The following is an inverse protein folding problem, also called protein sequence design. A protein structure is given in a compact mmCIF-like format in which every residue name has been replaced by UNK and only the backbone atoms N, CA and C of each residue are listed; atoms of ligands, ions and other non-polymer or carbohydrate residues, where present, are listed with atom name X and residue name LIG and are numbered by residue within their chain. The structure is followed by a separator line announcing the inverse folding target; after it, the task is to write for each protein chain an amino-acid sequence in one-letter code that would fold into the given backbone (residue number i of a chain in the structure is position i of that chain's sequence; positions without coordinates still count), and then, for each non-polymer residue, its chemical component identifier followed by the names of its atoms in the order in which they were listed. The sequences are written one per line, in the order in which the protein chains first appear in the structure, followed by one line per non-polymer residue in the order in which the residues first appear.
data_IF_693318451644
#
_entry.id   IF_693318451644
#
_cell.length_a   1.000
_cell.length_b   1.000
_cell.length_c   1.000
_cell.angle_alpha   90.00
_cell.angle_beta   90.00
_cell.angle_gamma   90.00
#
_symmetry.space_group_name_H-M   'P 1'
#
loop_
_entity.id
_entity.type
_entity.pdbx_description
1 polymer ?
#
# COMPACT_ATOMS: atom_id res chain seq x y z
N UNK A 1 14.72 -35.50 -13.22
CA UNK A 1 14.36 -37.06 -12.80
C UNK A 1 13.47 -36.99 -12.68
N UNK A 2 12.37 -38.11 -13.45
CA UNK A 2 10.99 -37.61 -13.10
C UNK A 2 10.57 -38.32 -12.35
N UNK A 3 9.66 -38.32 -11.31
CA UNK A 3 9.04 -38.30 -10.09
C UNK A 3 7.50 -38.89 -10.22
N UNK A 4 7.37 -39.94 -9.82
CA UNK A 4 5.78 -40.14 -9.47
C UNK A 4 5.28 -39.36 -8.55
N UNK A 5 3.99 -38.96 -8.52
CA UNK A 5 3.27 -38.48 -7.34
C UNK A 5 2.71 -38.73 -6.22
N UNK A 6 2.29 -40.18 -6.63
CA UNK A 6 1.93 -40.87 -5.63
C UNK A 6 3.37 -41.62 -4.25
N UNK A 7 4.66 -42.07 -5.33
CA UNK A 7 5.76 -42.13 -4.62
C UNK A 7 6.21 -40.39 -3.61
N UNK A 8 6.43 -39.66 -4.25
CA UNK A 8 6.53 -38.29 -3.57
C UNK A 8 5.90 -38.07 -2.19
N UNK A 9 4.40 -38.43 -2.37
CA UNK A 9 3.38 -38.69 -1.48
C UNK A 9 3.91 -39.33 0.23
N UNK A 10 4.52 -40.82 -0.78
CA UNK A 10 4.40 -41.78 0.12
C UNK A 10 6.09 -41.49 0.81
N UNK A 11 7.01 -41.37 0.18
CA UNK A 11 8.51 -40.80 0.62
C UNK A 11 8.61 -39.72 1.99
N UNK A 12 7.60 -38.65 1.05
CA UNK A 12 7.19 -37.60 2.61
C UNK A 12 6.48 -38.29 3.88
N UNK A 13 5.61 -38.78 3.57
CA UNK A 13 5.21 -39.53 4.88
C UNK A 13 5.63 -40.41 5.67
N UNK A 14 6.72 -41.21 4.80
CA UNK A 14 7.64 -42.15 5.70
C UNK A 14 9.25 -41.22 6.35
N UNK A 15 8.97 -40.29 5.40
CA UNK A 15 10.26 -39.65 6.11
C UNK A 15 10.40 -38.71 7.38
N UNK A 16 8.60 -38.05 6.94
CA UNK A 16 8.25 -37.64 8.68
C UNK A 16 7.66 -38.55 9.65
N UNK A 17 7.18 -39.83 9.45
CA UNK A 17 7.31 -40.56 10.48
C UNK A 17 8.49 -41.37 10.69
N UNK A 18 9.55 -41.60 10.20
CA UNK A 18 10.99 -42.28 10.61
C UNK A 18 11.26 -40.73 10.86
N UNK A 19 11.15 -39.86 11.25
CA UNK A 19 11.81 -38.76 12.51
C UNK A 19 11.33 -39.07 13.56
N UNK A 20 10.14 -39.72 13.68
CA UNK A 20 9.68 -40.02 14.88
C UNK A 20 10.29 -41.52 15.64
N UNK A 21 10.67 -42.50 14.85
CA UNK A 21 11.52 -43.47 15.46
C UNK A 21 12.36 -43.56 16.20
N UNK A 22 13.15 -42.09 16.54
CA UNK A 22 14.19 -42.43 16.66
C UNK A 22 14.45 -42.50 17.84
N UNK A 23 14.76 -44.01 17.84
CA UNK A 23 14.52 -43.74 19.77
C UNK A 23 15.39 -43.29 21.27
N UNK A 24 16.58 -42.79 20.03
CA UNK A 24 17.50 -41.96 21.39
C UNK A 24 16.72 -40.46 21.40
N UNK A 25 15.93 -40.24 20.28
CA UNK A 25 15.20 -38.78 20.42
C UNK A 25 14.36 -38.95 21.32
N UNK A 26 13.76 -40.10 21.19
CA UNK A 26 12.39 -40.11 21.86
C UNK A 26 12.56 -40.07 23.21
N UNK A 27 13.98 -41.02 23.87
CA UNK A 27 14.04 -41.43 25.16
C UNK A 27 14.55 -40.39 25.63
N UNK A 28 15.47 -39.03 24.99
CA UNK A 28 16.00 -37.81 25.21
C UNK A 28 15.05 -36.67 25.75
N UNK A 29 13.82 -36.78 24.62
CA UNK A 29 12.63 -35.81 24.80
C UNK A 29 11.62 -36.48 26.11
N UNK A 30 11.80 -37.65 26.41
CA UNK A 30 10.59 -38.22 27.51
C UNK A 30 11.49 -38.17 28.61
N UNK A 31 12.66 -37.23 28.70
CA UNK A 31 13.11 -37.24 30.13
C UNK A 31 12.84 -36.19 30.91
N UNK A 32 12.39 -34.98 29.81
CA UNK A 32 12.03 -33.96 30.33
C UNK A 32 11.12 -33.44 30.84
N UNK A 33 9.90 -34.75 30.62
CA UNK A 33 8.89 -34.84 30.89
C UNK A 33 8.60 -35.41 32.60
N UNK A 34 7.40 -34.97 33.04
CA UNK A 34 7.07 -35.78 34.30
C UNK A 34 6.37 -37.22 34.21
N UNK A 35 6.53 -37.94 35.35
CA UNK A 35 6.63 -39.52 35.18
C UNK A 35 5.40 -40.13 35.03
N UNK A 36 4.45 -39.55 35.07
CA UNK A 36 2.82 -39.01 34.61
C UNK A 36 2.81 -38.86 32.95
N UNK A 37 3.36 -38.06 32.66
CA UNK A 37 3.48 -37.25 31.29
C UNK A 37 4.45 -38.54 30.43
N UNK A 38 5.17 -38.86 31.00
CA UNK A 38 6.75 -39.89 30.54
C UNK A 38 5.76 -40.79 30.29
N UNK A 39 5.27 -41.38 30.75
CA UNK A 39 4.42 -43.05 30.77
C UNK A 39 3.16 -43.17 29.67
N UNK A 40 2.46 -41.88 29.92
CA UNK A 40 1.69 -41.67 28.55
C UNK A 40 2.00 -41.25 27.43
N UNK A 41 2.78 -40.73 27.38
CA UNK A 41 3.89 -40.32 26.21
C UNK A 41 4.91 -41.67 25.55
N UNK A 42 5.69 -42.65 26.36
CA UNK A 42 6.14 -43.61 25.91
C UNK A 42 5.46 -45.12 25.74
N UNK A 43 4.36 -44.95 26.65
CA UNK A 43 3.35 -46.63 26.47
C UNK A 43 1.94 -46.05 25.78
N UNK A 44 1.77 -44.76 25.76
CA UNK A 44 0.50 -44.97 24.27
C UNK A 44 0.96 -44.25 23.54
N UNK A 45 1.37 -43.11 23.52
CA UNK A 45 1.09 -42.53 22.63
C UNK A 45 2.11 -42.66 21.27
N UNK A 46 3.65 -43.03 21.82
CA UNK A 46 4.67 -43.85 21.06
C UNK A 46 4.20 -45.16 20.47
N UNK A 47 3.48 -46.02 20.94
CA UNK A 47 2.97 -47.15 20.49
C UNK A 47 1.78 -47.17 19.35
N UNK A 48 1.33 -46.17 19.41
CA UNK A 48 0.08 -45.48 18.76
C UNK A 48 0.92 -45.64 17.30
N UNK A 49 2.07 -44.57 17.54
CA UNK A 49 2.77 -43.65 16.35
C UNK A 49 3.72 -44.97 15.47
N UNK A 50 3.99 -46.85 16.49
CA UNK A 50 4.65 -47.60 16.05
C UNK A 50 3.63 -48.35 14.66
N UNK A 51 2.13 -48.32 15.81
CA UNK A 51 1.24 -49.07 15.28
C UNK A 51 1.01 -48.33 13.43
N UNK A 52 0.43 -46.90 13.57
CA UNK A 52 0.65 -45.89 12.56
C UNK A 52 1.64 -45.96 11.36
N UNK A 53 2.79 -46.44 11.74
CA UNK A 53 4.24 -46.60 10.62
C UNK A 53 3.65 -47.72 10.30
N UNK A 54 3.27 -48.68 10.52
CA UNK A 54 2.90 -50.10 10.05
C UNK A 54 2.21 -50.32 8.93
N UNK A 55 0.84 -49.64 9.36
CA UNK A 55 0.03 -48.76 8.38
C UNK A 55 0.44 -48.22 7.03
N UNK A 56 1.09 -46.84 7.50
CA UNK A 56 1.36 -46.50 5.85
C UNK A 56 2.12 -47.24 5.45
N UNK A 57 3.75 -48.19 6.11
CA UNK A 57 4.32 -48.85 5.41
C UNK A 57 3.46 -50.08 4.22
N UNK A 58 2.38 -50.51 4.71
CA UNK A 58 1.38 -51.17 4.14
C UNK A 58 0.71 -50.49 2.94
N UNK A 59 -0.07 -49.34 3.75
CA UNK A 59 -0.23 -48.40 2.26
C UNK A 59 0.79 -47.87 0.93
N UNK A 60 2.23 -48.29 1.63
CA UNK A 60 3.14 -48.01 0.33
C UNK A 60 3.51 -49.33 -0.24
N UNK A 61 3.40 -50.11 0.16
CA UNK A 61 3.71 -51.48 -0.38
C UNK A 61 2.27 -51.56 -0.87
N UNK A 62 1.50 -51.40 -0.98
CA UNK A 62 -0.16 -51.28 -1.96
C UNK A 62 -0.05 -50.35 -2.90
N UNK A 63 0.94 -49.08 -2.73
CA UNK A 63 0.78 -48.28 -4.01
C UNK A 63 -0.65 -47.18 -3.42
N UNK A 64 -0.75 -47.21 -2.58
CA UNK A 64 -1.87 -46.05 -2.24
C UNK A 64 -1.29 -45.16 -1.28
N UNK A 65 -2.85 -44.15 -1.40
CA UNK A 65 -2.77 -43.04 0.00
C UNK A 65 -3.14 -43.47 0.98
N UNK A 66 -2.54 -42.90 2.12
CA UNK A 66 -3.11 -43.45 3.61
C UNK A 66 -3.92 -43.11 3.74
N UNK A 67 -5.15 -43.12 4.62
CA UNK A 67 -6.52 -43.23 4.97
C UNK A 67 -6.57 -42.45 6.31
N UNK A 68 -5.62 -43.23 7.83
CA UNK A 68 -5.64 -42.76 8.89
C UNK A 68 -4.96 -41.68 9.15
N UNK A 69 -4.93 -40.52 8.26
CA UNK A 69 -4.90 -39.49 8.26
C UNK A 69 -4.88 -38.36 9.69
N UNK A 70 -6.36 -38.47 10.24
CA UNK A 70 -6.52 -38.14 11.44
C UNK A 70 -6.14 -38.29 12.85
N UNK A 71 -5.95 -39.60 12.26
CA UNK A 71 -5.23 -40.09 13.55
C UNK A 71 -4.06 -40.18 13.89
N UNK A 72 -2.60 -40.00 12.43
CA UNK A 72 -1.63 -39.09 12.19
C UNK A 72 -1.29 -37.60 13.08
N UNK A 73 -2.68 -36.99 12.74
CA UNK A 73 -2.68 -35.31 13.14
C UNK A 73 -2.76 -35.12 14.38
N UNK A 74 -3.68 -35.91 14.75
CA UNK A 74 -3.91 -35.97 16.51
C UNK A 74 -3.11 -36.54 17.30
N UNK A 75 -2.28 -37.33 16.71
CA UNK A 75 -0.94 -37.76 17.77
C UNK A 75 -0.13 -37.13 17.69
N UNK A 76 0.54 -36.05 16.62
CA UNK A 76 1.46 -35.23 16.10
C UNK A 76 0.87 -34.17 17.22
N UNK A 77 -0.53 -33.55 17.53
CA UNK A 77 -0.96 -32.53 18.11
C UNK A 77 -0.34 -33.24 19.46
N UNK A 78 -0.69 -34.28 20.10
CA UNK A 78 -0.82 -34.98 21.40
C UNK A 78 1.03 -35.06 21.85
N UNK A 79 1.75 -34.93 21.34
CA UNK A 79 3.33 -34.97 21.21
C UNK A 79 3.40 -33.27 21.06
N UNK A 80 2.54 -32.54 20.35
CA UNK A 80 3.27 -30.96 20.62
C UNK A 80 2.59 -30.76 21.58
N UNK A 81 1.67 -30.97 22.60
CA UNK A 81 1.08 -30.81 23.64
C UNK A 81 2.24 -30.84 24.79
N UNK A 82 2.76 -31.99 24.73
CA UNK A 82 4.21 -32.82 26.05
C UNK A 82 5.20 -32.46 25.80
N UNK A 83 5.33 -32.23 24.24
CA UNK A 83 6.89 -31.61 23.79
C UNK A 83 7.17 -31.04 22.62
N UNK A 84 6.99 -29.83 22.65
CA UNK A 84 6.55 -28.29 21.82
C UNK A 84 7.41 -28.89 20.91
N UNK A 85 9.01 -28.98 21.13
CA UNK A 85 10.09 -29.20 20.67
C UNK A 85 10.61 -30.51 20.13
N UNK A 86 9.36 -31.43 20.63
CA UNK A 86 9.65 -32.73 19.99
C UNK A 86 10.14 -32.66 18.43
N UNK A 87 9.17 -32.00 17.37
CA UNK A 87 9.37 -31.98 15.87
C UNK A 87 10.41 -30.54 15.16
N UNK A 88 11.00 -30.13 16.38
CA UNK A 88 11.95 -29.17 15.91
C UNK A 88 11.39 -27.87 14.82
N UNK A 89 11.81 -27.93 13.60
CA UNK A 89 11.27 -26.97 12.63
C UNK A 89 10.13 -27.64 12.00
N UNK A 90 9.60 -28.91 12.02
CA UNK A 90 7.99 -29.15 11.49
C UNK A 90 6.98 -28.44 12.12
N UNK A 91 7.19 -27.72 12.75
CA UNK A 91 6.44 -27.06 13.70
C UNK A 91 6.04 -25.79 12.69
N UNK A 92 6.55 -24.96 11.76
CA UNK A 92 6.84 -23.84 11.49
C UNK A 92 6.12 -24.13 10.14
N UNK A 93 5.69 -25.59 9.45
CA UNK A 93 4.71 -25.60 8.11
C UNK A 93 4.08 -27.22 8.73
N UNK A 94 3.45 -27.77 9.83
CA UNK A 94 2.88 -28.93 10.50
C UNK A 94 1.68 -28.75 9.54
N UNK A 95 1.04 -27.50 9.27
CA UNK A 95 -0.46 -27.21 8.82
C UNK A 95 -0.46 -26.97 7.50
N UNK A 96 1.05 -26.64 6.84
CA UNK A 96 0.94 -26.59 5.20
C UNK A 96 1.18 -28.05 4.96
N UNK A 97 2.08 -28.86 5.61
CA UNK A 97 2.00 -30.53 5.74
C UNK A 97 0.56 -31.00 5.35
N UNK A 98 0.13 -31.08 6.68
CA UNK A 98 -1.07 -31.73 6.59
C UNK A 98 -2.36 -31.31 5.47
N UNK A 99 -2.27 -29.67 5.42
CA UNK A 99 -3.21 -29.48 4.37
C UNK A 99 -3.49 -29.79 3.28
N UNK A 100 -1.63 -30.19 2.38
CA UNK A 100 -1.61 -30.79 1.49
C UNK A 100 -1.68 -32.23 1.55
N UNK A 101 -1.30 -32.96 2.50
CA UNK A 101 -1.34 -34.58 2.31
C UNK A 101 -3.45 -34.89 2.43
N UNK A 102 -3.84 -33.98 3.23
CA UNK A 102 -5.39 -34.01 3.26
C UNK A 102 -5.80 -33.72 1.78
N UNK A 103 -5.83 -32.77 1.38
CA UNK A 103 -6.30 -32.93 0.05
C UNK A 103 -5.84 -33.51 -0.95
N UNK A 104 -4.40 -33.84 -1.12
CA UNK A 104 -4.23 -34.99 -2.43
C UNK A 104 -4.86 -36.35 -2.16
N UNK A 105 -5.13 -36.96 -0.53
CA UNK A 105 -5.75 -37.89 -0.35
C UNK A 105 -7.36 -38.00 -1.15
N UNK A 106 -7.91 -36.35 -0.48
CA UNK A 106 -9.44 -36.31 -1.10
C UNK A 106 -9.41 -36.28 -2.41
N UNK A 107 -8.65 -36.01 -3.87
CA UNK A 107 -8.41 -36.25 -4.75
C UNK A 107 -8.01 -36.99 -5.35
N UNK A 108 -7.27 -38.55 -4.03
CA UNK A 108 -7.08 -39.79 -4.91
C UNK A 108 -8.09 -40.23 -6.03
N UNK A 109 -9.22 -39.81 -5.77
CA UNK A 109 -10.45 -40.55 -6.51
C UNK A 109 -10.40 -40.00 -8.03
N UNK A 110 -9.54 -39.08 -8.00
CA UNK A 110 -9.10 -38.27 -9.80
C UNK A 110 -8.23 -38.76 -10.92
N UNK A 111 -7.30 -39.79 -10.21
CA UNK A 111 -6.18 -40.56 -10.57
C UNK A 111 -5.09 -40.06 -10.61
N UNK A 112 -4.95 -38.98 -9.59
CA UNK A 112 -3.84 -38.40 -9.44
C UNK A 112 -2.37 -38.96 -9.08
N UNK A 113 -2.19 -40.63 -8.80
CA UNK A 113 -1.35 -41.28 -8.82
C UNK A 113 -0.29 -41.13 -9.57
N UNK A 114 -0.14 -41.28 -11.00
CA UNK A 114 0.28 -41.05 -12.45
C UNK A 114 0.82 -39.93 -12.65
N UNK A 115 1.04 -38.64 -11.60
CA UNK A 115 1.35 -37.50 -12.41
C UNK A 115 2.61 -38.05 -12.37
N UNK A 116 3.52 -37.23 -13.71
CA UNK A 116 4.86 -37.21 -13.65
C UNK A 116 5.14 -35.83 -13.50
N UNK A 117 6.13 -35.87 -12.76
CA UNK A 117 7.04 -34.27 -12.27
C UNK A 117 7.99 -34.54 -12.73
N UNK A 118 7.82 -33.16 -14.11
CA UNK A 118 9.60 -32.85 -14.38
C UNK A 118 10.41 -31.67 -14.13
N UNK A 119 9.27 -30.50 -13.88
CA UNK A 119 9.73 -29.66 -13.04
C UNK A 119 10.62 -29.83 -11.91
N UNK A 120 11.30 -28.75 -11.58
CA UNK A 120 12.39 -28.72 -10.35
C UNK A 120 12.31 -27.43 -9.81
N UNK A 121 11.48 -27.46 -8.73
CA UNK A 121 10.84 -26.94 -7.73
C UNK A 121 11.69 -26.43 -6.73
N UNK A 122 11.89 -25.31 -5.87
CA UNK A 122 12.68 -24.71 -4.82
C UNK A 122 11.43 -24.00 -3.40
N UNK A 123 11.95 -24.61 -2.55
CA UNK A 123 11.07 -24.03 -1.50
C UNK A 123 12.25 -22.93 -0.79
N UNK A 124 11.52 -21.81 -0.36
CA UNK A 124 12.10 -20.83 0.76
C UNK A 124 11.58 -19.86 1.31
N UNK A 125 12.08 -19.74 2.50
CA UNK A 125 10.98 -18.66 3.89
C UNK A 125 11.20 -17.41 3.14
N UNK A 126 10.26 -16.93 2.95
CA UNK A 126 10.22 -15.33 2.59
C UNK A 126 10.26 -14.22 3.93
N UNK A 127 10.78 -13.22 4.52
CA UNK A 127 10.34 -12.16 5.39
C UNK A 127 9.69 -11.39 5.03
N UNK A 128 9.00 -10.69 5.62
CA UNK A 128 8.60 -9.12 5.31
C UNK A 128 7.56 -9.15 3.75
N UNK A 129 7.04 -9.92 3.56
CA UNK A 129 6.14 -10.23 2.62
C UNK A 129 4.62 -9.72 2.52
N UNK A 130 3.67 -9.09 2.36
CA UNK A 130 2.73 -8.48 3.16
C UNK A 130 1.39 -9.66 2.21
N UNK A 131 1.69 -10.72 1.64
CA UNK A 131 0.47 -11.84 1.09
C UNK A 131 0.84 -12.87 1.73
N UNK A 132 0.06 -13.27 2.24
CA UNK A 132 -0.24 -14.85 2.84
C UNK A 132 -0.30 -16.29 2.05
N UNK A 133 -1.54 -15.62 0.55
CA UNK A 133 -1.19 -17.00 -0.38
C UNK A 133 -1.49 -15.91 -1.58
N UNK A 134 -0.74 -16.72 -2.19
CA UNK A 134 -0.73 -16.06 -3.57
C UNK A 134 -0.14 -17.30 -4.77
N UNK A 135 -1.04 -17.22 -6.04
CA UNK A 135 0.08 -18.46 -6.89
C UNK A 135 0.10 -17.56 -8.41
N UNK A 136 1.10 -17.64 -9.07
CA UNK A 136 1.12 -16.95 -10.42
C UNK A 136 0.80 -18.09 -11.12
N UNK A 137 0.07 -18.01 -12.15
CA UNK A 137 0.04 -18.34 -13.26
C UNK A 137 -0.42 -19.66 -13.09
N UNK A 138 -1.76 -20.87 -12.66
CA UNK A 138 -2.43 -21.64 -12.13
C UNK A 138 -2.50 -22.61 -13.37
N UNK A 139 -1.99 -21.91 -14.52
CA UNK A 139 -2.21 -23.33 -15.45
C UNK A 139 -0.87 -23.23 -16.57
N UNK A 140 0.45 -22.82 -15.88
CA UNK A 140 1.87 -22.90 -17.03
C UNK A 140 2.69 -23.11 -15.55
N UNK A 141 2.76 -24.30 -15.57
CA UNK A 141 3.35 -24.85 -13.81
C UNK A 141 5.31 -24.65 -14.16
N UNK A 142 5.42 -24.61 -15.23
CA UNK A 142 6.86 -24.26 -15.16
C UNK A 142 6.90 -22.81 -15.01
N UNK A 143 6.08 -21.91 -15.33
CA UNK A 143 6.41 -20.66 -14.88
C UNK A 143 5.61 -20.65 -13.49
N UNK A 144 4.83 -21.06 -13.03
CA UNK A 144 3.88 -20.58 -11.74
C UNK A 144 4.74 -20.72 -10.94
N UNK A 145 4.64 -19.99 -9.43
CA UNK A 145 5.41 -19.75 -8.30
C UNK A 145 4.42 -19.73 -6.99
N UNK A 146 4.22 -20.28 -6.08
CA UNK A 146 3.60 -20.55 -5.15
C UNK A 146 3.91 -19.45 -3.81
N UNK A 147 3.26 -18.40 -2.96
CA UNK A 147 3.41 -17.93 -1.51
C UNK A 147 2.13 -18.20 -0.92
N UNK A 148 2.97 -18.92 -0.03
CA UNK A 148 1.83 -19.70 0.96
C UNK A 148 2.83 -18.95 2.85
N UNK A 149 1.55 -18.83 3.68
CA UNK A 149 1.67 -18.50 4.84
C UNK A 149 1.13 -19.51 5.77
N UNK A 150 1.99 -20.10 6.91
CA UNK A 150 1.67 -21.41 7.88
C UNK A 150 0.92 -20.45 8.65
N UNK A 151 -0.33 -20.04 8.44
CA UNK A 151 -1.41 -19.01 9.79
C UNK A 151 -2.47 -20.26 10.29
N UNK A 152 -3.65 -21.07 9.80
CA UNK A 152 -4.20 -21.60 9.92
C UNK A 152 -4.77 -22.33 8.94
N UNK A 153 -4.72 -23.91 8.70
CA UNK A 153 -4.92 -25.74 8.57
C UNK A 153 -6.42 -25.03 7.42
N UNK A 154 -7.09 -24.59 7.91
CA UNK A 154 -8.37 -23.96 6.99
C UNK A 154 -8.40 -23.31 5.83
N UNK A 155 -7.42 -21.97 6.26
CA UNK A 155 -7.19 -20.99 4.89
C UNK A 155 -6.07 -21.82 4.52
N UNK A 156 -5.50 -22.76 4.84
CA UNK A 156 -3.94 -22.85 3.61
C UNK A 156 -5.08 -24.52 2.76
N UNK A 157 -5.71 -24.93 3.44
CA UNK A 157 -6.77 -25.71 2.51
C UNK A 157 -7.44 -25.05 1.15
N UNK A 158 -8.53 -24.02 2.17
CA UNK A 158 -8.86 -23.62 0.59
C UNK A 158 -8.32 -22.49 -0.30
N UNK A 159 -6.87 -22.58 0.26
CA UNK A 159 -6.50 -21.59 -0.79
C UNK A 159 -5.64 -23.18 -2.15
N UNK A 160 -5.12 -24.01 -1.14
CA UNK A 160 -4.62 -24.81 -2.05
C UNK A 160 -6.00 -25.49 -2.70
N UNK A 161 -7.09 -26.01 -2.62
CA UNK A 161 -8.29 -25.81 -3.29
C UNK A 161 -8.01 -25.24 -4.47
N UNK A 162 -7.83 -23.98 -4.90
CA UNK A 162 -7.69 -23.44 -6.00
C UNK A 162 -6.73 -23.20 -6.24
N UNK A 163 -5.47 -24.43 -6.40
CA UNK A 163 -4.12 -24.61 -6.50
C UNK A 163 -3.68 -25.85 -7.77
N UNK A 164 -3.06 -25.61 -8.95
CA UNK A 164 -3.12 -26.85 -9.56
C UNK A 164 -2.37 -28.08 -9.06
N UNK A 165 -3.05 -29.14 -8.74
CA UNK A 165 -2.53 -30.40 -8.52
C UNK A 165 -1.09 -30.52 -7.92
N UNK A 166 -0.20 -30.40 -9.47
CA UNK A 166 0.96 -30.52 -9.52
C UNK A 166 1.97 -29.95 -8.49
N UNK A 167 1.42 -28.51 -8.81
CA UNK A 167 2.39 -27.97 -7.24
C UNK A 167 2.07 -27.94 -5.87
N UNK A 168 1.04 -28.85 -5.96
CA UNK A 168 0.45 -29.66 -4.22
C UNK A 168 1.80 -30.62 -4.60
N UNK A 169 2.26 -31.40 -5.30
CA UNK A 169 3.04 -32.17 -5.07
C UNK A 169 4.08 -31.94 -5.09
N UNK A 170 4.74 -30.40 -6.02
CA UNK A 170 5.92 -29.85 -6.07
C UNK A 170 6.28 -29.43 -4.35
N UNK A 171 5.07 -28.82 -4.07
CA UNK A 171 5.39 -28.31 -2.11
C UNK A 171 5.30 -29.37 -1.09
N UNK A 172 4.73 -30.43 -1.53
CA UNK A 172 5.07 -31.54 -0.67
C UNK A 172 6.30 -32.34 -1.08
N UNK A 173 7.49 -32.44 -1.95
CA UNK A 173 8.38 -32.71 -2.13
C UNK A 173 9.38 -31.99 -1.80
N UNK A 174 8.94 -30.76 -2.11
CA UNK A 174 10.34 -29.43 -1.56
C UNK A 174 10.08 -28.93 0.25
N UNK A 175 9.16 -29.63 1.07
CA UNK A 175 9.14 -29.93 2.83
C UNK A 175 10.44 -30.69 2.69
N UNK A 176 11.37 -29.91 3.80
CA UNK A 176 12.25 -30.38 4.43
C UNK A 176 12.41 -30.39 5.56
N UNK A 177 12.25 -31.51 6.25
CA UNK A 177 11.99 -31.48 8.03
C UNK A 177 13.42 -31.44 8.72
N UNK A 178 14.64 -31.49 8.17
CA UNK A 178 15.81 -30.58 8.58
C UNK A 178 16.25 -29.48 8.39
N UNK A 179 15.33 -29.01 7.47
CA UNK A 179 15.51 -27.55 7.28
C UNK A 179 15.01 -26.58 8.15
N UNK A 180 16.35 -25.69 8.75
CA UNK A 180 15.63 -24.25 9.56
C UNK A 180 15.27 -23.50 8.63
N UNK A 181 13.93 -22.88 9.07
CA UNK A 181 13.37 -21.26 8.75
C UNK A 181 13.06 -20.57 9.26
N UNK A 182 13.09 -19.18 8.37
CA UNK A 182 13.53 -18.12 9.41
C UNK A 182 12.04 -17.42 9.57
N UNK A 183 11.18 -17.93 9.03
CA UNK A 183 9.67 -17.16 8.71
C UNK A 183 8.58 -18.52 8.60
N UNK A 184 7.43 -18.11 9.17
CA UNK A 184 6.44 -18.51 8.97
C UNK A 184 5.33 -18.59 7.13
N UNK A 185 6.37 -17.94 6.52
CA UNK A 185 5.98 -17.48 4.99
C UNK A 185 7.12 -18.15 3.68
N UNK A 186 6.33 -18.93 2.86
CA UNK A 186 7.17 -19.79 2.34
C UNK A 186 6.68 -19.25 0.67
N UNK A 187 8.18 -19.75 0.18
CA UNK A 187 7.78 -19.53 -1.64
C UNK A 187 8.32 -20.63 -2.43
N UNK A 188 7.20 -21.40 -2.89
CA UNK A 188 7.63 -22.30 -4.00
C UNK A 188 8.27 -21.72 -5.43
N UNK A 189 8.89 -21.94 -6.17
CA UNK A 189 9.43 -21.26 -7.47
C UNK A 189 10.27 -22.83 -8.37
N UNK A 190 9.64 -23.10 -9.33
CA UNK A 190 10.59 -23.36 -10.69
C UNK A 190 12.07 -22.92 -10.49
N UNK A 191 13.16 -23.68 -10.33
CA UNK A 191 14.77 -23.49 -10.42
C UNK A 191 15.12 -23.31 -11.68
N UNK A 192 14.14 -23.45 -12.52
CA UNK A 192 14.54 -22.91 -14.37
C UNK A 192 14.41 -21.46 -14.01
N UNK A 193 13.09 -21.02 -13.25
CA UNK A 193 13.32 -19.27 -13.09
C UNK A 193 14.57 -19.20 -12.17
N UNK A 194 15.71 -19.29 -12.84
CA UNK A 194 16.94 -18.72 -12.09
C UNK A 194 16.98 -17.21 -11.65
N UNK A 195 16.64 -17.05 -10.44
CA UNK A 195 16.51 -15.95 -9.91
C UNK A 195 18.18 -16.31 -8.95
N UNK A 196 19.15 -15.96 -9.56
CA UNK A 196 20.84 -15.85 -9.08
C UNK A 196 21.43 -14.73 -8.86
N UNK A 197 20.46 -14.50 -7.27
CA UNK A 197 20.76 -13.21 -6.88
C UNK A 197 20.84 -13.24 -5.50
N UNK A 198 21.16 -12.74 -4.60
CA UNK A 198 20.78 -12.51 -3.11
C UNK A 198 19.55 -12.27 -3.07
N UNK A 199 19.12 -13.05 -1.46
CA UNK A 199 17.95 -13.47 -1.41
C UNK A 199 17.26 -12.02 -1.27
N UNK A 200 17.60 -10.70 -0.83
CA UNK A 200 17.04 -9.74 -0.94
C UNK A 200 16.44 -9.17 -2.50
N UNK A 201 16.95 -9.04 -3.52
CA UNK A 201 16.91 -8.83 -4.67
C UNK A 201 15.40 -10.02 -5.03
N UNK A 202 15.87 -11.17 -4.75
CA UNK A 202 14.58 -12.12 -5.22
C UNK A 202 13.17 -12.02 -4.85
N UNK A 203 13.51 -11.24 -3.32
CA UNK A 203 12.29 -11.02 -2.73
C UNK A 203 11.43 -9.65 -3.45
N UNK A 204 12.00 -8.76 -3.41
CA UNK A 204 11.87 -7.61 -4.67
C UNK A 204 11.33 -7.57 -5.90
N UNK A 205 11.87 -8.60 -6.46
CA UNK A 205 11.55 -9.01 -7.74
C UNK A 205 10.20 -9.85 -7.96
N UNK A 206 9.88 -10.49 -6.75
CA UNK A 206 8.62 -11.36 -6.37
C UNK A 206 7.51 -10.39 -5.99
N UNK A 207 7.74 -9.44 -5.03
CA UNK A 207 7.11 -8.24 -4.46
C UNK A 207 6.62 -7.39 -5.97
N UNK A 208 7.35 -7.65 -6.72
CA UNK A 208 7.15 -6.43 -7.78
C UNK A 208 6.12 -7.47 -8.71
N UNK A 209 6.64 -8.74 -9.12
CA UNK A 209 5.38 -9.56 -9.57
C UNK A 209 4.15 -9.78 -9.61
N UNK A 210 3.78 -9.97 -8.27
CA UNK A 210 2.76 -10.14 -7.21
C UNK A 210 2.05 -8.79 -7.73
N UNK A 211 2.71 -7.43 -7.04
CA UNK A 211 2.06 -6.34 -7.64
C UNK A 211 1.34 -6.11 -8.97
N UNK A 212 2.54 -6.25 -9.92
CA UNK A 212 1.65 -6.50 -11.51
C UNK A 212 0.89 -7.10 -11.35
N UNK A 213 0.37 -8.61 -11.21
CA UNK A 213 -0.28 -9.35 -11.77
C UNK A 213 -1.61 -8.82 -11.25
N UNK A 214 -1.84 -8.73 -9.66
CA UNK A 214 -2.59 -8.10 -9.06
C UNK A 214 -3.45 -6.53 -9.70
N UNK A 215 -2.84 -6.27 -10.30
CA UNK A 215 -2.92 -4.58 -11.11
C UNK A 215 -3.99 -4.88 -12.59
N UNK A 216 -2.58 -5.89 -12.81
CA UNK A 216 -3.51 -6.55 -14.54
C UNK A 216 -4.73 -7.05 -14.30
N UNK A 217 -5.16 -7.57 -13.07
CA UNK A 217 -6.57 -8.67 -12.64
C UNK A 217 -7.46 -6.98 -11.92
N UNK A 218 -6.95 -6.44 -11.90
CA UNK A 218 -8.04 -4.62 -11.23
C UNK A 218 -7.75 -4.55 -10.09
N UNK A 219 -6.95 -5.55 -9.48
CA UNK A 219 -6.72 -5.32 -8.08
C UNK A 219 -6.12 -4.01 -7.32
N UNK A 220 -6.61 -3.16 -6.40
CA UNK A 220 -6.22 -2.40 -5.76
C UNK A 220 -4.32 -2.71 -5.06
N UNK A 221 -3.72 -2.43 -5.42
CA UNK A 221 -2.24 -2.62 -4.30
C UNK A 221 -2.06 -1.65 -3.19
N UNK A 222 -2.47 -0.42 -3.00
CA UNK A 222 -2.01 0.76 -2.46
C UNK A 222 -3.29 1.13 -1.29
N UNK A 223 -3.27 1.99 0.28
CA UNK A 223 -4.13 2.39 0.47
C UNK A 223 -4.54 3.24 0.49
N UNK A 224 -5.54 3.80 0.37
CA UNK A 224 -6.46 4.90 0.25
C UNK A 224 -6.09 5.81 1.84
N UNK A 225 -5.98 7.19 1.56
CA UNK A 225 -6.11 8.34 2.45
C UNK A 225 -6.55 9.67 1.93
N UNK A 226 -8.04 9.38 2.90
CA UNK A 226 -9.03 9.69 2.76
C UNK A 226 -9.48 11.39 3.27
N UNK A 227 -9.55 12.41 2.81
CA UNK A 227 -10.20 13.75 3.33
C UNK A 227 -11.29 13.74 3.55
N UNK A 228 -12.40 13.40 4.45
CA UNK A 228 -13.48 13.82 4.52
C UNK A 228 -14.46 15.01 5.40
N UNK A 229 -13.36 15.67 5.84
CA UNK A 229 -13.71 17.27 6.30
C UNK A 229 -14.43 18.13 5.36
N UNK A 230 -15.69 18.65 5.31
CA UNK A 230 -16.39 19.67 4.46
C UNK A 230 -15.59 20.91 4.74
N UNK A 231 -15.84 21.60 3.73
CA UNK A 231 -14.77 22.58 3.83
C UNK A 231 -15.57 23.82 5.14
N UNK A 232 -15.02 24.19 5.67
CA UNK A 232 -15.62 24.64 6.81
C UNK A 232 -14.32 26.18 6.56
N UNK A 233 -15.19 27.38 6.15
CA UNK A 233 -14.71 29.13 6.15
C UNK A 233 -14.90 29.59 7.47
N UNK A 234 -14.24 29.90 8.00
CA UNK A 234 -14.41 30.53 9.43
C UNK A 234 -13.86 32.26 9.27
N UNK A 235 -13.41 32.06 8.06
CA UNK A 235 -13.20 33.74 7.34
C UNK A 235 -15.00 34.86 7.83
N UNK A 236 -15.17 36.11 7.70
CA UNK A 236 -16.08 36.67 7.60
C UNK A 236 -16.80 36.66 6.62
N UNK A 237 -17.60 35.69 5.90
CA UNK A 237 -18.40 35.62 4.47
C UNK A 237 -19.59 36.29 4.58
N UNK A 238 -19.86 37.03 3.56
CA UNK A 238 -21.01 37.91 3.15
C UNK A 238 -22.20 37.50 2.08
N UNK A 239 -23.22 36.46 2.20
CA UNK A 239 -23.77 36.15 0.85
C UNK A 239 -24.72 37.00 0.71
N UNK A 240 -24.63 37.49 -0.28
CA UNK A 240 -25.93 38.39 -1.47
C UNK A 240 -26.36 37.98 -2.42
N UNK A 241 -27.38 38.13 -2.96
CA UNK A 241 -28.22 37.69 -3.73
C UNK A 241 -27.99 38.55 -5.06
N UNK A 242 -27.54 39.76 -4.56
CA UNK A 242 -27.11 41.15 -5.25
C UNK A 242 -25.70 40.66 -6.12
N UNK A 243 -25.16 39.91 -5.75
CA UNK A 243 -23.78 39.84 -6.25
C UNK A 243 -23.58 38.61 -7.08
N UNK A 244 -22.83 39.36 -8.23
CA UNK A 244 -22.41 38.31 -9.75
C UNK A 244 -21.80 36.83 -9.39
N UNK A 245 -22.11 36.28 -9.30
CA UNK A 245 -21.27 34.85 -8.78
C UNK A 245 -21.37 33.91 -9.65
N UNK A 246 -22.13 34.32 -10.98
CA UNK A 246 -22.10 33.60 -12.24
C UNK A 246 -20.93 33.83 -12.95
N UNK A 247 -20.09 34.70 -12.67
CA UNK A 247 -18.57 34.93 -13.34
C UNK A 247 -17.71 33.97 -12.70
N UNK A 248 -17.82 33.25 -11.84
CA UNK A 248 -17.11 32.02 -11.28
C UNK A 248 -18.28 30.83 -11.86
N UNK A 249 -19.01 30.42 -12.27
CA UNK A 249 -19.43 29.00 -12.85
C UNK A 249 -18.36 28.11 -13.18
N UNK A 250 -17.39 28.44 -13.89
CA UNK A 250 -15.90 27.01 -13.98
C UNK A 250 -15.73 26.80 -12.69
N UNK A 251 -14.96 27.22 -11.54
CA UNK A 251 -14.54 27.54 -10.56
C UNK A 251 -15.58 26.36 -9.45
N UNK A 252 -16.95 27.37 -9.51
CA UNK A 252 -18.02 26.35 -8.82
C UNK A 252 -18.24 25.09 -9.13
N UNK A 253 -18.06 24.51 -10.74
CA UNK A 253 -18.21 23.29 -10.96
C UNK A 253 -16.80 22.43 -10.66
N UNK A 254 -15.84 23.26 -10.79
CA UNK A 254 -14.42 22.09 -10.35
C UNK A 254 -14.43 22.04 -8.42
N UNK A 255 -15.33 22.73 -7.98
CA UNK A 255 -15.61 23.07 -6.42
C UNK A 255 -16.86 21.60 -6.06
N UNK A 256 -17.10 21.67 -7.31
CA UNK A 256 -18.40 20.75 -6.82
C UNK A 256 -17.45 19.08 -7.04
N UNK A 257 -16.55 19.04 -8.84
CA UNK A 257 -15.77 17.75 -8.61
C UNK A 257 -14.97 17.60 -7.89
N UNK A 258 -13.94 18.70 -6.58
CA UNK A 258 -13.28 19.15 -5.42
C UNK A 258 -14.82 18.00 -4.30
N UNK A 259 -15.76 18.30 -4.16
CA UNK A 259 -16.26 17.66 -3.07
C UNK A 259 -16.86 16.20 -3.22
N UNK A 260 -16.68 15.77 -4.89
CA UNK A 260 -16.98 14.14 -4.79
C UNK A 260 -15.70 13.59 -4.85
N UNK A 261 -14.66 14.21 -4.48
CA UNK A 261 -12.84 13.34 -4.25
C UNK A 261 -12.93 12.97 -2.78
N UNK A 262 -13.00 11.99 -2.54
CA UNK A 262 -12.37 11.13 -1.38
C UNK A 262 -10.94 11.13 -0.72
N UNK A 263 -10.03 11.13 -1.81
CA UNK A 263 -8.73 10.76 -1.52
C UNK A 263 -7.88 12.38 -1.64
N UNK A 264 -7.26 11.97 -0.71
CA UNK A 264 -6.14 13.41 -0.45
C UNK A 264 -5.28 14.18 -1.19
N UNK A 265 -5.09 13.08 -1.98
CA UNK A 265 -4.18 14.32 -3.39
C UNK A 265 -4.74 14.62 -4.37
N UNK A 266 -6.22 13.50 -5.15
CA UNK A 266 -7.09 14.17 -5.75
C UNK A 266 -7.80 15.85 -4.97
N UNK A 267 -8.25 15.73 -4.18
CA UNK A 267 -8.91 17.40 -3.46
C UNK A 267 -7.81 18.02 -3.34
N UNK A 268 -6.91 17.21 -3.00
CA UNK A 268 -5.51 19.05 -3.36
C UNK A 268 -5.35 19.28 -4.41
N UNK A 269 -5.48 18.75 -5.52
CA UNK A 269 -5.12 18.92 -7.22
C UNK A 269 -6.16 19.59 -7.47
N UNK A 270 -7.17 18.82 -7.16
CA UNK A 270 -8.78 19.85 -7.45
C UNK A 270 -9.53 21.59 -7.08
N UNK A 271 -8.64 21.78 -5.48
CA UNK A 271 -8.69 22.84 -4.87
C UNK A 271 -7.46 23.50 -5.70
N UNK A 272 -6.33 22.93 -5.90
CA UNK A 272 -5.24 23.77 -6.60
C UNK A 272 -5.72 24.52 -8.12
N UNK A 273 -6.56 23.55 -8.63
CA UNK A 273 -7.12 23.93 -9.68
C UNK A 273 -7.88 25.33 -10.16
N UNK A 274 -8.55 25.33 -9.08
CA UNK A 274 -9.22 26.29 -8.20
C UNK A 274 -8.74 28.05 -8.34
N UNK A 275 -7.09 27.24 -7.35
CA UNK A 275 -6.35 28.68 -7.51
C UNK A 275 -6.01 28.73 -8.94
N UNK A 276 -5.59 27.76 -9.67
CA UNK A 276 -4.95 28.21 -11.25
C UNK A 276 -5.98 29.08 -11.90
N UNK A 277 -7.41 28.62 -11.62
CA UNK A 277 -8.15 29.44 -12.65
C UNK A 277 -7.91 30.66 -12.17
N UNK A 278 -8.24 31.27 -10.72
CA UNK A 278 -7.92 32.45 -9.84
C UNK A 278 -6.40 33.24 -10.47
N UNK A 279 -5.21 32.73 -10.48
CA UNK A 279 -4.28 33.15 -10.65
C UNK A 279 -4.26 33.83 -12.51
N UNK A 280 -5.26 33.04 -13.53
CA UNK A 280 -5.21 33.63 -14.77
C UNK A 280 -6.06 34.99 -14.41
N UNK A 281 -7.01 34.05 -13.71
CA UNK A 281 -8.26 35.58 -13.48
C UNK A 281 -8.07 36.51 -13.12
N UNK A 282 -6.91 36.94 -12.22
CA UNK A 282 -6.25 37.98 -11.91
C UNK A 282 -5.71 38.74 -12.59
N UNK A 283 -5.46 38.52 -13.33
CA UNK A 283 -4.43 39.07 -14.63
C UNK A 283 -5.59 39.75 -15.34
N UNK A 284 -6.51 39.49 -15.64
CA UNK A 284 -7.91 39.55 -16.87
C UNK A 284 -8.54 40.87 -15.59
N UNK A 285 -8.91 40.51 -14.45
CA UNK A 285 -9.45 41.56 -13.69
C UNK A 285 -8.72 42.43 -13.33
N UNK A 286 -7.14 42.73 -13.16
CA UNK A 286 -6.03 43.85 -13.05
C UNK A 286 -6.47 44.41 -14.52
N UNK A 287 -6.36 44.11 -15.71
CA UNK A 287 -6.30 44.56 -16.87
C UNK A 287 -8.12 45.09 -17.02
N UNK A 288 -8.94 44.35 -16.87
CA UNK A 288 -10.61 45.02 -17.24
C UNK A 288 -11.22 46.11 -15.90
N UNK A 289 -10.90 45.87 -14.53
CA UNK A 289 -10.94 46.86 -13.70
C UNK A 289 -9.85 48.14 -13.87
N UNK A 290 -8.88 48.39 -14.04
CA UNK A 290 -7.93 49.60 -14.07
C UNK A 290 -7.91 50.11 -15.11
N UNK A 291 -8.82 49.83 -16.37
CA UNK A 291 -8.90 50.28 -17.93
C UNK A 291 -10.30 51.16 -17.61
N UNK A 292 -9.79 52.81 -17.18
CA UNK A 292 -10.94 53.68 -17.10
C UNK A 292 -12.24 53.41 -18.94
N UNK A 293 -12.92 54.59 -18.62
CA UNK A 293 -13.70 54.25 -20.20
C UNK A 293 -13.26 54.17 -21.33
N UNK A 294 -11.49 54.40 -21.29
CA UNK A 294 -10.42 54.37 -22.55
C UNK A 294 -10.35 53.42 -22.65
N UNK A 295 -10.86 52.66 -23.68
CA UNK A 295 -10.29 51.13 -25.16
C UNK A 295 -9.18 51.03 -24.31
N UNK A 296 -9.67 49.46 -25.20
CA UNK A 296 -8.72 48.45 -24.24
C UNK A 296 -8.15 48.58 -26.19
N UNK A 297 -6.48 48.87 -25.78
CA UNK A 297 -5.67 48.79 -26.32
C UNK A 297 -4.83 47.20 -27.13
N UNK A 298 -4.31 47.01 -28.58
CA UNK A 298 -3.35 45.96 -28.40
C UNK A 298 -2.01 45.94 -27.54
N UNK A 299 -1.16 46.83 -27.51
CA UNK A 299 -0.43 46.72 -26.49
C UNK A 299 -0.72 45.94 -24.86
N UNK A 300 -1.87 46.09 -24.51
CA UNK A 300 -2.98 45.66 -23.05
C UNK A 300 -2.90 44.36 -23.45
N UNK A 301 -3.43 43.96 -24.50
CA UNK A 301 -3.89 42.45 -25.23
C UNK A 301 -2.70 41.78 -25.00
N UNK A 302 -1.05 42.50 -25.73
CA UNK A 302 -0.15 41.66 -25.45
C UNK A 302 0.34 41.51 -23.75
N UNK A 303 0.23 42.59 -23.18
CA UNK A 303 0.88 42.70 -22.47
C UNK A 303 0.10 41.31 -21.36
N UNK A 304 -1.36 40.88 -21.61
CA UNK A 304 -2.51 40.14 -20.32
C UNK A 304 -1.81 38.70 -21.60
N UNK A 305 -1.28 38.76 -22.76
CA UNK A 305 -0.78 37.34 -23.14
C UNK A 305 0.74 37.00 -22.71
N UNK A 306 1.28 38.06 -22.33
CA UNK A 306 2.28 37.65 -21.47
C UNK A 306 2.56 37.66 -20.35
N UNK A 307 1.38 38.30 -19.23
CA UNK A 307 1.07 38.11 -17.96
C UNK A 307 0.29 36.39 -17.94
N UNK A 308 -0.27 35.70 -18.65
CA UNK A 308 -0.88 34.11 -18.68
C UNK A 308 0.31 33.55 -19.05
N UNK A 309 1.45 33.70 -20.27
CA UNK A 309 2.32 33.45 -20.52
C UNK A 309 3.59 32.78 -19.37
N UNK A 310 2.87 33.81 -18.09
CA UNK A 310 4.22 33.72 -17.45
C UNK A 310 4.39 32.22 -16.69
N UNK A 311 5.61 32.31 -16.02
CA UNK A 311 5.60 30.93 -15.10
C UNK A 311 5.21 29.86 -14.14
N UNK A 312 4.29 29.28 -14.07
CA UNK A 312 3.08 29.27 -13.33
C UNK A 312 3.59 29.59 -11.68
N UNK A 313 4.75 29.19 -10.97
CA UNK A 313 5.18 29.92 -9.93
C UNK A 313 5.47 31.03 -9.36
N UNK A 314 5.22 32.12 -10.81
CA UNK A 314 5.68 33.54 -10.67
C UNK A 314 4.48 33.75 -10.86
N UNK A 315 2.73 33.03 -11.64
CA UNK A 315 1.67 33.42 -11.33
C UNK A 315 1.16 32.98 -10.18
N UNK A 316 1.86 31.93 -9.27
CA UNK A 316 1.33 31.67 -7.81
C UNK A 316 1.99 32.81 -6.63
N UNK A 317 3.46 33.46 -7.26
CA UNK A 317 3.45 34.19 -5.97
C UNK A 317 2.81 35.77 -6.03
N UNK A 318 2.24 35.61 -7.39
CA UNK A 318 2.06 37.40 -7.32
C UNK A 318 0.03 37.18 -6.66
N UNK A 319 -0.41 36.26 -7.39
CA UNK A 319 -1.57 36.02 -6.86
C UNK A 319 -1.75 35.79 -4.99
N UNK A 320 -0.65 34.66 -4.29
CA UNK A 320 -0.68 35.19 -3.18
C UNK A 320 -0.09 35.98 -2.74
N UNK A 321 0.31 36.67 -3.34
CA UNK A 321 1.17 38.17 -2.61
C UNK A 321 -0.30 39.08 -2.67
N UNK A 322 -1.36 38.90 -3.69
CA UNK A 322 -2.56 39.50 -3.78
C UNK A 322 -3.43 39.31 -2.53
N UNK A 323 -3.23 37.82 -2.17
CA UNK A 323 -3.95 37.30 -0.73
C UNK A 323 -3.99 37.94 0.15
N UNK A 324 -2.80 37.56 0.94
CA UNK A 324 -1.78 37.81 1.68
C UNK A 324 -2.21 39.57 2.24
N UNK A 325 -2.55 40.20 1.03
CA UNK A 325 -2.65 41.94 1.64
C UNK A 325 -3.91 42.25 2.06
N UNK A 326 -5.03 41.55 1.89
CA UNK A 326 -6.87 40.64 2.10
C UNK A 326 -7.14 41.24 3.57
N UNK A 327 -7.66 41.22 3.95
CA UNK A 327 -8.20 41.22 5.42
C UNK A 327 -9.10 40.13 5.83
N UNK A 328 -8.67 38.73 6.41
CA UNK A 328 -9.23 37.75 7.05
C UNK A 328 -10.25 37.84 7.22
N UNK A 329 -10.15 38.97 8.56
CA UNK A 329 -11.33 39.03 9.43
C UNK A 329 -10.92 40.98 9.61
N UNK A 330 -12.20 41.19 10.53
CA UNK A 330 -12.15 42.70 11.00
C UNK A 330 -10.41 42.78 11.93
N UNK A 331 -8.91 44.02 11.20
CA UNK A 331 -7.83 44.06 11.50
C UNK A 331 -7.09 42.78 11.44
N UNK A 332 -7.53 41.80 11.25
CA UNK A 332 -6.58 40.45 10.70
C UNK A 332 -6.27 40.44 9.40
N UNK A 333 -5.30 40.19 8.99
CA UNK A 333 -4.59 39.99 7.57
C UNK A 333 -4.73 38.53 7.28
N UNK A 334 -4.78 38.33 5.68
CA UNK A 334 -4.77 36.43 5.42
C UNK A 334 -3.22 36.37 6.01
N UNK A 335 -1.90 37.13 5.77
CA UNK A 335 -0.71 37.00 6.12
C UNK A 335 -0.44 36.50 8.08
N UNK A 336 -1.04 37.38 8.56
CA UNK A 336 -1.01 36.76 10.04
C UNK A 336 -2.10 35.72 10.81
N UNK A 337 -3.29 35.83 9.67
CA UNK A 337 -4.04 34.25 9.87
C UNK A 337 -2.88 33.10 9.26
N UNK A 338 -2.70 32.95 8.28
CA UNK A 338 -1.65 31.64 8.07
C UNK A 338 -0.23 31.56 8.58
N UNK A 339 0.44 32.82 8.93
CA UNK A 339 1.34 32.75 10.06
C UNK A 339 1.10 31.94 11.40
N UNK A 340 -0.19 32.34 11.94
CA UNK A 340 -0.60 31.88 13.48
C UNK A 340 -1.75 30.52 13.23
N UNK A 341 -2.02 30.21 11.80
CA UNK A 341 -2.08 28.58 10.99
C UNK A 341 -0.89 27.50 11.32
N UNK A 342 0.24 28.34 10.99
CA UNK A 342 1.50 27.34 10.79
C UNK A 342 1.72 27.18 12.26
N UNK A 343 1.98 28.16 13.01
CA UNK A 343 2.28 28.04 14.18
C UNK A 343 1.66 27.24 15.07
N UNK A 344 0.42 27.01 14.94
CA UNK A 344 -0.95 25.73 15.23
C UNK A 344 -0.60 24.95 14.94
N UNK A 345 -0.23 24.49 13.80
CA UNK A 345 0.23 23.60 12.86
C UNK A 345 1.24 22.63 13.40
N UNK A 346 2.60 23.46 13.76
CA UNK A 346 3.30 22.83 14.19
C UNK A 346 3.60 22.49 15.72
N UNK A 347 2.54 23.05 16.45
CA UNK A 347 2.44 22.81 18.10
C UNK A 347 1.94 21.47 17.62
N UNK A 348 0.81 21.27 16.73
CA UNK A 348 0.15 19.75 17.05
C UNK A 348 0.29 18.53 16.06
N UNK A 349 1.77 18.66 15.61
CA UNK A 349 2.45 17.33 14.64
C UNK A 349 3.73 17.87 14.79
N UNK A 350 4.27 16.14 14.93
CA UNK A 350 5.61 15.86 15.19
C UNK A 350 6.58 17.06 14.51
N UNK A 351 7.30 17.83 15.25
CA UNK A 351 8.25 18.61 14.71
C UNK A 351 9.41 17.76 13.56
N UNK A 352 9.92 16.87 13.89
CA UNK A 352 10.94 15.76 13.22
C UNK A 352 10.61 15.48 11.76
N UNK A 353 9.09 14.82 11.39
CA UNK A 353 7.95 14.51 10.35
C UNK A 353 8.23 15.52 9.98
N UNK A 354 7.24 17.30 10.21
CA UNK A 354 7.40 18.16 9.11
C UNK A 354 8.99 17.96 8.62
N UNK A 355 9.94 18.06 9.43
CA UNK A 355 11.31 18.71 9.29
C UNK A 355 11.56 18.30 7.75
N UNK A 356 11.27 16.57 8.12
CA UNK A 356 11.84 15.88 7.08
C UNK A 356 10.67 15.82 5.41
N UNK A 357 9.04 16.13 6.22
CA UNK A 357 8.93 16.43 4.44
C UNK A 357 9.17 17.72 3.62
N UNK A 358 9.86 18.33 4.55
CA UNK A 358 9.92 19.41 3.98
C UNK A 358 11.09 19.68 2.86
N UNK A 359 12.24 19.30 3.87
CA UNK A 359 13.94 18.99 2.65
C UNK A 359 12.90 17.57 1.95
N UNK A 360 12.20 16.66 1.63
CA UNK A 360 11.98 15.68 0.30
C UNK A 360 11.24 16.69 -0.37
N UNK A 361 10.29 18.03 -0.51
CA UNK A 361 10.43 18.49 -1.07
C UNK A 361 11.46 19.62 -1.97
N UNK A 362 12.59 19.30 -1.05
CA UNK A 362 13.79 20.63 -1.40
C UNK A 362 13.65 21.86 -0.60
N UNK A 363 12.78 22.10 0.31
CA UNK A 363 12.84 22.90 1.14
C UNK A 363 13.66 23.29 2.85
N UNK A 364 15.10 23.76 2.16
CA UNK A 364 16.45 23.43 2.86
C UNK A 364 16.33 24.57 3.72
N UNK A 365 15.01 24.94 4.63
CA UNK A 365 15.17 25.97 5.59
C UNK A 365 14.42 25.04 7.24
N UNK A 366 14.60 25.49 8.17
CA UNK A 366 14.07 24.97 9.28
C UNK A 366 12.58 25.51 9.53
N UNK A 367 11.58 24.56 9.80
CA UNK A 367 10.23 24.90 9.82
C UNK A 367 10.06 26.52 11.27
N UNK A 368 10.84 26.27 12.36
CA UNK A 368 11.53 27.30 13.05
C UNK A 368 11.86 28.90 12.51
N UNK A 369 12.59 28.63 11.35
CA UNK A 369 13.13 29.95 10.57
C UNK A 369 11.73 30.55 9.88
N UNK A 370 10.22 30.06 9.60
CA UNK A 370 9.66 30.69 8.82
C UNK A 370 8.78 31.38 9.51
N UNK A 371 8.60 32.80 9.59
CA UNK A 371 8.33 33.91 10.19
C UNK A 371 7.11 35.43 9.67
N UNK A 372 6.82 35.86 10.10
CA UNK A 372 6.00 37.20 8.90
C UNK A 372 6.94 37.50 7.82
N UNK A 373 8.06 37.43 8.15
CA UNK A 373 8.89 38.16 6.94
C UNK A 373 8.80 37.21 5.54
N UNK A 374 9.02 35.73 5.92
CA UNK A 374 9.06 35.16 4.25
C UNK A 374 7.64 33.83 4.54
N UNK A 375 6.66 33.88 5.56
CA UNK A 375 5.68 33.06 5.48
C UNK A 375 5.21 32.83 3.75
N UNK A 376 5.10 34.45 3.28
CA UNK A 376 4.59 34.16 1.95
C UNK A 376 5.01 33.50 1.06
N UNK A 377 6.27 33.46 0.76
CA UNK A 377 7.62 32.77 0.39
C UNK A 377 7.74 31.40 0.52
N UNK A 378 7.44 31.17 1.30
CA UNK A 378 7.23 29.67 2.10
C UNK A 378 5.86 28.98 1.53
N UNK A 379 5.12 29.53 1.74
CA UNK A 379 3.29 29.14 2.02
C UNK A 379 3.39 28.66 0.35
N UNK A 380 3.62 29.60 -0.52
CA UNK A 380 3.62 29.65 -2.36
C UNK A 380 5.02 28.76 -2.42
N UNK A 381 5.82 28.25 -2.00
CA UNK A 381 6.62 27.80 -2.42
C UNK A 381 6.26 26.08 -2.03
N UNK A 382 5.19 26.02 -1.04
CA UNK A 382 5.38 24.45 -0.56
C UNK A 382 4.01 24.28 -1.25
N UNK A 383 3.79 24.81 -1.92
CA UNK A 383 2.00 25.09 -2.75
C UNK A 383 2.42 24.32 -4.06
N UNK A 384 3.56 24.85 -4.53
CA UNK A 384 3.82 24.69 -6.23
C UNK A 384 4.84 23.37 -5.95
N UNK A 385 5.91 23.19 -4.68
CA UNK A 385 5.98 21.79 -4.75
C UNK A 385 5.58 20.91 -4.63
N UNK A 386 4.58 20.80 -3.75
CA UNK A 386 3.78 19.41 -3.72
C UNK A 386 2.78 19.39 -4.38
N UNK A 387 2.23 20.28 -5.51
CA UNK A 387 1.61 20.21 -6.83
C UNK A 387 2.62 19.73 -7.57
N UNK A 388 3.62 19.84 -8.11
CA UNK A 388 4.32 19.62 -8.86
C UNK A 388 5.25 17.93 -8.48
N UNK A 389 5.14 17.40 -6.99
CA UNK A 389 5.38 15.99 -6.67
C UNK A 389 4.12 15.48 -6.74
N UNK A 390 3.36 15.89 -7.03
CA UNK A 390 1.67 14.96 -7.22
C UNK A 390 1.90 14.65 -9.03
N UNK A 391 1.34 16.12 -9.76
CA UNK A 391 1.20 15.75 -10.96
C UNK A 391 2.51 15.66 -12.13
N UNK A 392 3.92 16.12 -11.68
CA UNK A 392 4.89 15.66 -12.52
C UNK A 392 5.62 14.02 -12.17
N UNK A 393 5.39 13.71 -13.73
CA UNK A 393 6.32 12.21 -13.42
C UNK A 393 7.58 12.27 -14.61
N UNK A 394 8.87 13.08 -13.95
CA UNK A 394 9.72 12.96 -14.10
C UNK A 394 10.82 11.92 -13.71
N UNK A 395 11.25 11.19 -14.13
CA UNK A 395 12.42 9.98 -13.03
C UNK A 395 13.87 10.71 -12.52
N UNK A 396 13.57 11.66 -12.29
CA UNK A 396 14.93 12.14 -11.94
C UNK A 396 14.25 13.42 -10.61
N UNK A 397 13.09 13.73 -10.52
CA UNK A 397 11.50 14.24 -9.35
C UNK A 397 11.62 13.50 -8.45
N UNK A 398 11.54 14.29 -7.11
CA UNK A 398 10.42 13.44 -6.28
C UNK A 398 9.01 13.45 -6.21
N UNK A 399 7.99 12.07 -6.79
CA UNK A 399 7.22 12.25 -6.94
C UNK A 399 6.11 11.52 -5.56
N UNK A 400 4.99 11.72 -5.35
CA UNK A 400 3.93 11.81 -4.40
C UNK A 400 2.95 10.91 -4.88
N UNK A 401 2.78 9.97 -4.56
CA UNK A 401 1.21 8.66 -5.31
C UNK A 401 0.94 8.06 -3.93
N UNK A 402 -0.44 7.42 -4.27
CA UNK A 402 -1.31 6.95 -2.71
C UNK A 402 -0.35 5.75 -2.69
N UNK A 403 0.37 4.88 -3.67
CA UNK A 403 1.06 3.81 -3.05
C UNK A 403 2.60 4.19 -2.12
N UNK A 404 2.80 5.56 -2.13
CA UNK A 404 4.03 5.87 -1.17
C UNK A 404 3.77 6.98 -0.03
N UNK A 405 2.36 7.64 -0.02
CA UNK A 405 2.13 8.97 0.48
C UNK A 405 2.31 8.71 1.81
N UNK A 406 2.04 7.10 2.58
CA UNK A 406 1.60 6.41 4.27
C UNK A 406 2.78 6.66 4.59
N UNK A 407 4.43 6.43 3.79
CA UNK A 407 5.41 6.63 4.00
C UNK A 407 5.97 7.85 4.93
N UNK A 408 5.03 9.12 4.28
CA UNK A 408 5.85 10.55 4.48
C UNK A 408 4.58 11.17 5.61
N UNK A 409 4.54 10.86 6.88
CA UNK A 409 3.61 11.14 7.47
C UNK A 409 3.44 12.68 7.65
N UNK A 410 4.53 13.06 7.84
CA UNK A 410 4.78 14.90 7.66
C UNK A 410 4.42 15.02 6.60
N UNK A 411 4.14 14.90 5.59
CA UNK A 411 3.60 15.39 4.05
C UNK A 411 2.34 14.89 4.48
N UNK A 412 1.50 13.84 4.60
CA UNK A 412 -0.41 13.92 5.02
C UNK A 412 -1.06 14.69 5.91
N UNK A 413 0.22 15.14 6.96
CA UNK A 413 -0.13 16.32 7.77
C UNK A 413 -0.01 18.08 7.21
N UNK A 414 0.87 18.16 6.23
CA UNK A 414 0.65 19.37 5.86
C UNK A 414 -0.11 19.28 4.59
N UNK A 415 -0.44 18.08 4.15
CA UNK A 415 -1.59 18.43 3.33
C UNK A 415 -2.94 18.52 3.95
N UNK A 416 -3.36 17.35 4.94
CA UNK A 416 -4.94 17.48 5.36
C UNK A 416 -5.12 18.56 6.33
N UNK A 417 -3.78 18.85 7.12
CA UNK A 417 -4.31 20.13 8.18
C UNK A 417 -4.03 21.40 8.03
N UNK A 418 -2.88 21.57 7.29
CA UNK A 418 -2.35 22.63 6.80
C UNK A 418 -2.90 23.80 5.22
N UNK A 419 -2.50 22.85 4.48
CA UNK A 419 -2.67 23.38 3.00
C UNK A 419 -4.30 22.94 2.62
N UNK A 420 -4.65 21.96 2.25
CA UNK A 420 -5.89 21.83 2.03
C UNK A 420 -7.43 23.00 3.03
N UNK A 421 -7.03 23.22 3.91
CA UNK A 421 -7.63 23.98 4.94
C UNK A 421 -7.43 25.19 4.72
N UNK A 422 -6.18 25.70 4.58
CA UNK A 422 -5.65 27.09 4.22
C UNK A 422 -6.23 27.87 2.54
N UNK A 423 -6.40 26.62 1.93
CA UNK A 423 -6.82 26.61 0.60
C UNK A 423 -8.18 27.07 0.03
N UNK A 424 -9.07 26.06 1.10
CA UNK A 424 -10.47 26.37 1.18
C UNK A 424 -10.75 27.46 1.97
N UNK A 425 -10.41 28.35 2.44
CA UNK A 425 -10.21 29.30 3.74
C UNK A 425 -10.18 30.32 2.43
N UNK A 426 -8.96 30.69 1.37
CA UNK A 426 -8.62 31.50 0.56
C UNK A 426 -9.78 31.44 -0.50
N UNK A 427 -10.03 30.51 -1.14
CA UNK A 427 -11.07 30.00 -2.25
C UNK A 427 -12.24 30.43 -1.92
N UNK A 428 -12.86 29.96 -0.85
CA UNK A 428 -14.21 30.75 -0.65
C UNK A 428 -14.28 32.18 0.00
N UNK A 429 -13.09 32.91 0.55
CA UNK A 429 -12.94 33.89 1.04
C UNK A 429 -13.39 34.47 -0.27
N UNK A 430 -12.32 34.32 -1.44
CA UNK A 430 -12.61 35.09 -2.92
C UNK A 430 -13.62 35.08 -3.37
N UNK A 431 -14.29 34.09 -3.45
CA UNK A 431 -15.34 33.67 -4.27
C UNK A 431 -17.06 34.38 -3.44
N UNK A 432 -16.89 34.24 -2.24
CA UNK A 432 -18.48 34.99 -1.41
C UNK A 432 -17.97 36.55 -1.57
N UNK A 433 -17.08 37.29 -0.93
CA UNK A 433 -16.51 38.76 -0.70
C UNK A 433 -16.01 38.75 -1.99
N UNK A 434 -16.60 40.35 -2.13
CA UNK A 434 -16.29 40.87 -3.95
C UNK A 434 -14.82 41.86 -3.79
N UNK A 435 -14.07 41.86 -4.17
CA UNK A 435 -13.01 41.72 -3.78
C UNK A 435 -12.02 42.11 -5.63
N UNK A 436 -10.84 43.11 -5.52
CA UNK A 436 -10.19 43.46 -6.84
C UNK A 436 -9.21 42.22 -7.19
N UNK A 437 -9.29 41.04 -6.74
CA UNK A 437 -8.19 40.07 -7.47
C UNK A 437 -9.15 39.23 -8.06
N UNK A 438 -9.76 38.74 -7.83
CA UNK A 438 -10.90 37.88 -8.99
C UNK A 438 -11.96 38.66 -9.43
N UNK A 439 -12.77 39.67 -9.07
CA UNK A 439 -13.98 40.17 -9.58
C UNK A 439 -13.97 41.08 -10.64
N UNK A 440 -14.81 40.69 -11.81
CA UNK A 440 -15.00 41.42 -12.75
C UNK A 440 -16.02 42.87 -12.00
N UNK A 441 -15.54 44.40 -12.22
CA UNK A 441 -16.61 45.22 -12.17
C UNK A 441 -17.53 45.70 -13.14
N UNK A 442 -17.17 45.01 -14.56
CA UNK A 442 -17.60 45.24 -15.75
C UNK A 442 -18.22 43.92 -16.51
N UNK A 443 -19.05 44.05 -16.80
CA UNK A 443 -19.88 42.76 -17.79
C UNK A 443 -19.38 42.51 -19.20
N UNK A 444 -18.76 43.87 -19.55
CA UNK A 444 -18.35 43.97 -20.98
C UNK A 444 -17.52 44.88 -21.20
N UNK A 445 -16.43 43.70 -21.95
CA UNK A 445 -14.83 44.51 -22.82
C UNK A 445 -15.56 45.72 -24.19
N UNK A 446 -15.19 47.05 -24.01
CA UNK A 446 -15.51 47.65 -25.15
C UNK A 446 -13.55 47.81 -25.86
N UNK A 447 -13.46 46.66 -27.39
CA UNK A 447 -12.75 47.03 -28.48
C UNK A 447 -12.46 47.99 -28.65
N UNK A 448 -11.43 48.32 -29.25
CA UNK A 448 -11.42 49.52 -30.39
C UNK A 448 -12.16 49.34 -32.03
N UNK A 449 -13.09 50.36 -32.53
CA UNK A 449 -13.20 50.31 -33.56
C UNK A 449 -12.11 50.74 -34.92
#
# INVERSE_FOLDING_TARGET
MCKNSLKIYNEKLMYFVRTIENDSHVELQAEKLKVGEKERFKNEIMVEFGELTIKIEESIEKEIFFDDLENLEKLVNEVLGLVPGFFDNFILYKDIFFAIIYQLREKSELGIEAIDLKENFQLFSIDNFNQDFFVFDKDYIEKSFLIIRNKNKNEIEEFLENVNISLNFYLLDSLDFNREYNSDTFCLINNENKIIEDNNIKIEKLKTIVMLNKISNGEIIHTEDNYEKIPSVTSEIDWSMGEEYEQFKDAIYILSEYNMQTNVLDKYVKIYQVIENFMYKKSICELVNNTNPSLFSIRKFQNLFAAVNSNELVALQNFMKAVFEKNYKQQISFKSFILDYWETFLTNNDENQVSEALKVLGINHSQNDINGDNIKKFFTKIIYYLRNAIVHNKETEFHLFYGNLWEYAGLRAILKELLIPLLEEIVFYLLINKNDIIWYDKKQLLLYE
#
